data_IF_429422440658
#
_entry.id   IF_429422440658
#
_cell.length_a   1.000
_cell.length_b   1.000
_cell.length_c   1.000
_cell.angle_alpha   90.00
_cell.angle_beta   90.00
_cell.angle_gamma   90.00
#
_symmetry.space_group_name_H-M   'P 1'
#
loop_
_entity.id
_entity.type
_entity.pdbx_description
1 polymer ?
#
# COMPACT_ATOMS: atom_id res chain seq x y z
N UNK A 1 -6.65 -23.61 -11.23
CA UNK A 1 -6.72 -24.52 -12.27
C UNK A 1 -7.74 -25.21 -12.89
N UNK A 2 -7.04 -24.86 -14.25
CA UNK A 2 -8.53 -25.58 -15.07
C UNK A 2 -8.25 -26.61 -15.77
N UNK A 3 -7.15 -27.46 -15.32
CA UNK A 3 -7.09 -29.19 -15.45
C UNK A 3 -8.04 -29.80 -14.54
N UNK A 4 -8.05 -30.59 -14.63
CA UNK A 4 -9.16 -32.34 -14.72
C UNK A 4 -8.57 -33.10 -13.39
N UNK A 5 -6.99 -32.77 -12.72
CA UNK A 5 -6.15 -33.04 -12.01
C UNK A 5 -5.94 -32.30 -10.65
N UNK A 6 -5.72 -32.78 -9.61
CA UNK A 6 -4.88 -31.72 -8.41
C UNK A 6 -3.74 -31.51 -9.24
N UNK A 7 -2.99 -30.06 -9.04
CA UNK A 7 -1.75 -29.46 -9.78
C UNK A 7 -0.99 -28.69 -8.92
N UNK A 8 0.21 -29.40 -7.94
CA UNK A 8 1.43 -28.90 -7.78
C UNK A 8 1.61 -27.39 -8.67
N UNK A 9 1.66 -26.13 -8.04
CA UNK A 9 1.78 -25.05 -8.77
C UNK A 9 3.54 -24.41 -7.56
N UNK A 10 3.99 -24.18 -8.77
CA UNK A 10 5.39 -22.66 -8.20
C UNK A 10 5.01 -22.05 -8.57
N UNK A 11 4.91 -20.92 -7.35
CA UNK A 11 5.01 -19.70 -7.57
C UNK A 11 6.44 -18.84 -7.30
N UNK A 12 6.64 -17.93 -8.63
CA UNK A 12 7.53 -16.29 -8.39
C UNK A 12 7.33 -15.43 -8.80
N UNK A 13 8.34 -14.34 -8.57
CA UNK A 13 8.40 -12.50 -8.82
C UNK A 13 9.01 -12.38 -9.54
N UNK A 14 8.50 -11.83 -10.68
CA UNK A 14 9.60 -11.44 -11.82
C UNK A 14 9.66 -9.56 -11.92
N UNK A 15 10.83 -9.02 -11.32
CA UNK A 15 11.06 -8.13 -11.73
C UNK A 15 10.57 -6.97 -10.44
N UNK A 16 10.54 -8.05 -9.13
CA UNK A 16 10.03 -7.69 -7.97
C UNK A 16 11.30 -6.89 -6.97
N UNK A 17 10.84 -5.63 -6.37
CA UNK A 17 11.74 -5.17 -5.18
C UNK A 17 12.14 -5.87 -4.88
N UNK A 18 12.99 -6.13 -3.64
CA UNK A 18 13.81 -7.31 -2.88
C UNK A 18 12.89 -7.34 -1.81
N UNK A 19 12.11 -6.20 -1.54
CA UNK A 19 11.29 -5.73 0.19
C UNK A 19 9.67 -6.56 -0.19
N UNK A 20 9.37 -6.42 -1.58
CA UNK A 20 8.10 -7.56 -2.13
C UNK A 20 8.54 -9.29 -2.15
N UNK A 21 7.89 -9.48 -1.24
CA UNK A 21 8.04 -11.10 -1.22
C UNK A 21 6.47 -11.93 -1.55
N UNK A 22 6.83 -13.44 -2.06
CA UNK A 22 5.47 -14.31 -1.50
C UNK A 22 5.37 -14.75 -0.26
N UNK A 23 3.90 -14.92 0.07
CA UNK A 23 4.05 -15.46 1.37
C UNK A 23 3.43 -16.82 1.30
N UNK A 24 4.13 -17.70 0.08
CA UNK A 24 4.26 -18.64 -0.30
C UNK A 24 4.39 -19.16 -1.92
N UNK A 25 5.63 -19.80 -1.68
CA UNK A 25 6.12 -20.32 -3.22
C UNK A 25 5.55 -21.65 -3.72
N UNK A 26 5.08 -22.00 -3.17
CA UNK A 26 4.20 -23.16 -3.53
C UNK A 26 2.89 -23.94 -3.36
N UNK A 27 1.68 -24.40 -3.84
CA UNK A 27 0.81 -24.20 -3.66
C UNK A 27 -0.17 -25.50 -4.59
N UNK A 28 -1.60 -25.83 -3.72
CA UNK A 28 -2.02 -26.86 -4.22
C UNK A 28 -3.30 -26.57 -4.54
N UNK A 29 -3.87 -27.21 -6.08
CA UNK A 29 -4.96 -26.47 -6.41
C UNK A 29 -5.64 -27.65 -6.66
N UNK A 30 -7.36 -28.00 -6.15
CA UNK A 30 -7.92 -28.77 -7.27
C UNK A 30 -8.63 -28.68 -8.40
N UNK A 31 -8.77 -29.38 -9.42
CA UNK A 31 -10.12 -29.18 -10.50
C UNK A 31 -10.72 -28.03 -10.52
N UNK A 32 -10.62 -26.74 -11.25
CA UNK A 32 -11.66 -25.98 -11.04
C UNK A 32 -11.43 -24.82 -10.13
N UNK A 33 -10.32 -24.90 -9.37
CA UNK A 33 -10.34 -24.12 -7.81
C UNK A 33 -9.31 -22.49 -8.47
N UNK A 34 -9.58 -22.02 -7.54
CA UNK A 34 -9.75 -20.84 -7.67
C UNK A 34 -8.77 -20.44 -6.34
N UNK A 35 -7.14 -20.20 -5.69
CA UNK A 35 -6.31 -20.01 -4.67
C UNK A 35 -5.79 -18.19 -4.67
N UNK A 36 -6.21 -17.95 -3.51
CA UNK A 36 -5.69 -16.82 -3.00
C UNK A 36 -4.28 -16.74 -2.76
N UNK A 37 -3.40 -15.97 -3.42
CA UNK A 37 -1.79 -15.85 -2.84
C UNK A 37 -1.66 -14.18 -1.93
N UNK A 38 -1.13 -14.72 -1.03
CA UNK A 38 -0.48 -13.42 -0.23
C UNK A 38 0.35 -12.63 -0.75
N UNK A 39 0.84 -11.60 -1.18
CA UNK A 39 2.08 -10.84 -1.22
C UNK A 39 2.39 -10.08 0.08
N UNK A 40 3.82 -10.21 0.25
CA UNK A 40 4.32 -9.13 1.43
C UNK A 40 4.88 -7.98 0.90
N UNK A 41 4.72 -6.98 1.42
CA UNK A 41 5.51 -5.41 1.12
C UNK A 41 5.93 -4.94 2.11
N UNK A 42 7.08 -4.65 2.28
CA UNK A 42 7.84 -4.24 3.36
C UNK A 42 8.92 -2.94 2.82
N UNK A 43 8.38 -1.71 2.08
CA UNK A 43 9.02 -0.66 1.72
C UNK A 43 9.71 -0.54 2.40
N UNK A 44 11.43 0.64 2.54
CA UNK A 44 12.23 0.75 3.20
C UNK A 44 11.35 2.67 3.22
N UNK A 45 12.14 3.12 4.12
CA UNK A 45 11.18 4.43 4.48
C UNK A 45 11.73 5.72 3.22
N UNK A 46 13.25 5.94 2.80
CA UNK A 46 13.43 6.31 2.02
C UNK A 46 13.64 6.41 0.82
N UNK A 47 14.37 5.21 0.59
CA UNK A 47 15.10 4.65 -0.78
C UNK A 47 14.15 3.65 -1.96
N UNK A 48 13.07 3.49 -1.33
CA UNK A 48 11.87 2.95 -2.09
C UNK A 48 11.25 3.91 -3.26
N UNK A 49 11.04 4.88 -2.47
CA UNK A 49 10.33 6.12 -3.12
C UNK A 49 9.80 6.10 -4.57
N UNK A 50 8.47 6.38 -5.06
CA UNK A 50 7.77 6.15 -6.85
C UNK A 50 7.89 4.82 -6.87
N UNK A 51 7.16 4.49 -8.44
CA UNK A 51 6.04 3.40 -8.69
C UNK A 51 7.58 2.00 -8.86
N UNK A 52 7.05 1.26 -8.45
CA UNK A 52 7.83 -0.43 -8.63
C UNK A 52 6.61 -1.23 -8.96
N UNK A 53 6.74 -1.48 -10.52
CA UNK A 53 6.66 -2.83 -11.48
C UNK A 53 6.88 -4.07 -11.29
N UNK A 54 5.93 -5.16 -10.79
CA UNK A 54 6.64 -5.96 -10.60
C UNK A 54 5.36 -7.43 -11.03
N UNK A 55 5.34 -8.84 -11.72
CA UNK A 55 4.45 -9.55 -11.72
C UNK A 55 4.56 -10.98 -11.10
N UNK A 56 3.52 -11.60 -10.95
CA UNK A 56 3.51 -12.85 -10.25
C UNK A 56 3.24 -13.80 -11.66
N UNK A 57 4.37 -15.09 -11.79
CA UNK A 57 3.77 -16.33 -12.29
C UNK A 57 3.91 -17.52 -11.44
N UNK A 58 3.15 -18.14 -11.92
CA UNK A 58 2.43 -19.64 -11.34
C UNK A 58 2.48 -20.43 -12.44
N UNK A 59 3.24 -21.76 -12.15
CA UNK A 59 3.87 -22.73 -13.13
C UNK A 59 3.28 -24.09 -12.67
N UNK A 60 2.03 -24.50 -13.68
CA UNK A 60 2.19 -26.21 -12.93
C UNK A 60 3.61 -26.99 -12.92
N UNK A 61 3.14 -27.61 -12.01
CA UNK A 61 3.86 -29.10 -12.02
C UNK A 61 4.47 -30.33 -13.14
N UNK A 62 3.57 -29.62 -14.38
CA UNK A 62 3.92 -30.73 -15.70
C UNK A 62 5.41 -29.39 -16.21
N UNK A 63 5.71 -28.29 -15.53
CA UNK A 63 6.77 -27.40 -16.55
C UNK A 63 6.61 -26.77 -17.62
N UNK A 64 5.62 -26.92 -17.90
CA UNK A 64 5.26 -26.27 -19.48
C UNK A 64 3.74 -25.34 -19.56
N UNK A 65 3.17 -25.52 -18.18
CA UNK A 65 1.93 -24.68 -18.32
C UNK A 65 2.49 -23.51 -17.37
N UNK A 66 2.47 -22.63 -17.63
CA UNK A 66 2.27 -21.22 -17.10
C UNK A 66 1.48 -19.93 -16.65
N UNK A 67 0.95 -19.31 -15.96
CA UNK A 67 0.21 -18.26 -16.31
C UNK A 67 1.01 -16.81 -15.12
N UNK A 68 0.97 -15.89 -16.31
CA UNK A 68 1.39 -14.61 -15.62
C UNK A 68 0.35 -13.23 -15.35
N UNK A 69 0.42 -12.72 -14.08
CA UNK A 69 -0.31 -11.87 -14.05
C UNK A 69 -0.15 -10.69 -14.82
N UNK A 70 -0.45 -9.79 -15.31
CA UNK A 70 -0.15 -8.32 -15.30
C UNK A 70 0.44 -7.75 -14.56
N UNK A 71 0.54 -6.37 -14.81
CA UNK A 71 1.78 -5.69 -14.00
C UNK A 71 0.99 -5.16 -12.64
N UNK A 72 1.46 -5.33 -11.50
CA UNK A 72 1.04 -5.03 -10.22
C UNK A 72 2.30 -3.97 -10.03
N UNK A 73 1.49 -2.58 -9.64
CA UNK A 73 2.48 -1.56 -8.74
C UNK A 73 2.16 -1.24 -7.60
N UNK A 74 3.26 -1.36 -6.64
CA UNK A 74 3.40 -0.23 -5.74
C UNK A 74 3.77 0.76 -5.76
N UNK A 75 3.30 1.91 -5.43
CA UNK A 75 3.62 2.87 -5.48
C UNK A 75 4.07 4.07 -3.71
N UNK A 76 5.51 4.16 -3.60
CA UNK A 76 5.79 4.13 -2.59
C UNK A 76 6.14 5.86 -2.59
N UNK A 77 5.16 6.08 -1.39
CA UNK A 77 5.18 7.72 -1.46
C UNK A 77 5.71 8.33 0.17
N UNK A 78 6.10 9.51 -0.03
CA UNK A 78 6.81 10.19 1.31
C UNK A 78 5.82 10.22 2.83
N UNK A 79 6.80 9.88 3.21
CA UNK A 79 5.68 9.58 4.61
C UNK A 79 5.89 11.16 4.91
N UNK A 80 4.81 11.84 4.98
CA UNK A 80 4.70 13.07 5.98
C UNK A 80 4.93 13.24 6.85
N UNK A 81 5.15 12.92 8.28
CA UNK A 81 5.54 12.86 9.74
C UNK A 81 4.81 14.26 9.93
N UNK A 82 3.46 14.85 9.62
CA UNK A 82 2.83 16.16 10.37
C UNK A 82 3.24 16.30 11.94
N UNK A 83 4.52 16.46 11.75
CA UNK A 83 5.00 17.69 12.61
C UNK A 83 4.96 18.79 12.39
N UNK A 84 4.37 19.53 12.45
CA UNK A 84 3.76 20.53 11.59
C UNK A 84 2.31 20.98 11.95
N UNK A 85 2.31 21.14 13.56
CA UNK A 85 1.56 21.60 14.93
C UNK A 85 1.91 23.15 14.77
N UNK A 86 0.82 23.94 14.66
CA UNK A 86 0.77 25.38 14.62
C UNK A 86 2.01 25.89 15.56
N UNK A 87 2.52 26.94 14.76
CA UNK A 87 3.47 27.38 15.39
C UNK A 87 2.96 28.68 16.22
N UNK A 88 2.54 28.29 17.45
CA UNK A 88 2.53 29.53 18.30
C UNK A 88 2.92 30.96 18.18
N UNK A 89 2.31 31.84 17.30
CA UNK A 89 3.74 32.99 17.32
C UNK A 89 2.91 33.94 19.11
N UNK A 90 3.77 33.78 19.79
CA UNK A 90 3.93 34.33 21.02
C UNK A 90 3.88 35.85 20.51
N UNK A 91 2.60 36.21 20.90
CA UNK A 91 1.90 37.53 21.12
C UNK A 91 2.91 38.16 22.30
N UNK A 92 3.77 39.08 22.05
CA UNK A 92 4.29 39.72 23.15
C UNK A 92 3.51 40.56 23.85
N UNK A 93 3.27 40.04 25.30
CA UNK A 93 2.54 40.18 26.05
C UNK A 93 2.65 42.13 26.28
N UNK A 94 1.50 42.89 25.67
CA UNK A 94 1.08 44.29 26.42
C UNK A 94 0.64 43.94 27.81
N UNK A 95 1.84 44.53 28.68
CA UNK A 95 1.13 44.34 29.85
C UNK A 95 0.71 45.45 30.94
N UNK A 96 -0.42 45.04 30.15
CA UNK A 96 -2.11 45.55 30.64
C UNK A 96 -2.87 44.51 31.80
N UNK A 97 -2.65 44.85 33.34
CA UNK A 97 -2.96 43.83 34.40
C UNK A 97 -5.13 43.80 33.75
N UNK A 98 -5.20 42.79 33.03
CA UNK A 98 -6.82 42.88 33.14
C UNK A 98 -7.03 41.40 32.60
N UNK A 99 -7.46 40.35 33.78
CA UNK A 99 -7.61 39.40 33.31
C UNK A 99 -8.46 38.90 32.35
N UNK A 100 -8.87 38.28 31.20
CA UNK A 100 -9.79 38.03 30.45
C UNK A 100 -8.85 37.09 28.74
N UNK A 101 -8.55 35.73 28.85
CA UNK A 101 -8.88 34.82 27.47
C UNK A 101 -9.76 35.66 26.58
N UNK A 102 -8.71 36.12 25.44
CA UNK A 102 -9.48 35.87 24.39
C UNK A 102 -8.95 34.63 23.53
N UNK A 103 -10.12 33.46 23.48
CA UNK A 103 -10.19 32.69 22.47
C UNK A 103 -10.31 32.94 21.19
N UNK A 104 -9.67 32.23 20.29
CA UNK A 104 -9.37 33.20 18.67
C UNK A 104 -10.27 31.72 18.53
N UNK A 105 -11.46 31.34 17.49
CA UNK A 105 -12.60 30.47 17.08
C UNK A 105 -11.65 30.05 16.17
N UNK A 106 -10.82 29.19 15.65
CA UNK A 106 -10.98 28.96 14.60
C UNK A 106 -12.12 27.33 13.74
N UNK A 107 -12.97 28.10 12.60
CA UNK A 107 -13.96 27.62 12.25
C UNK A 107 -13.21 26.68 11.26
N UNK A 108 -12.79 25.79 11.27
CA UNK A 108 -12.49 24.96 9.83
C UNK A 108 -13.55 24.26 9.35
N UNK A 109 -14.19 24.42 7.93
CA UNK A 109 -15.29 23.89 7.14
C UNK A 109 -14.27 22.97 6.05
N UNK A 110 -14.66 21.95 6.50
CA UNK A 110 -13.74 21.14 4.92
C UNK A 110 -15.60 19.87 5.15
N UNK A 111 -16.15 20.50 3.64
CA UNK A 111 -16.88 19.80 3.00
C UNK A 111 -16.15 18.81 2.13
N UNK A 112 -15.98 17.44 2.07
CA UNK A 112 -15.01 16.55 1.53
C UNK A 112 -16.38 16.12 0.57
N UNK A 113 -16.79 16.78 -0.50
CA UNK A 113 -17.53 16.23 -1.90
C UNK A 113 -16.90 14.98 -2.50
N UNK A 114 -16.94 13.83 -2.10
CA UNK A 114 -16.80 12.26 -2.64
C UNK A 114 -17.76 12.32 -3.69
N UNK A 115 -17.56 12.50 -4.96
CA UNK A 115 -18.19 12.31 -6.38
C UNK A 115 -17.94 10.91 -6.54
N UNK A 116 -19.21 10.23 -5.92
CA UNK A 116 -19.50 8.89 -5.95
C UNK A 116 -19.65 8.60 -7.73
N UNK A 117 -18.88 7.69 -8.33
CA UNK A 117 -18.73 7.54 -9.91
C UNK A 117 -20.17 6.84 -9.72
N UNK A 118 -21.17 7.22 -10.82
CA UNK A 118 -21.67 6.32 -11.95
C UNK A 118 -21.23 5.71 -12.68
#
# INVERSE_FOLDING_TARGET
NDGNGNDEITLSLANAPAWVTLGQTDALAGPGQTMLITIDVAAPASDARGDHTFQVTATSADGTTSSTTGDLTVTVTEKVDATGGPTTEEVDEDDSPGFGIISAIAALGAVLLIRRRL
#
